data_IF_343642296209
#
_entry.id   IF_343642296209
#
_cell.length_a   1.000
_cell.length_b   1.000
_cell.length_c   1.000
_cell.angle_alpha   90.00
_cell.angle_beta   90.00
_cell.angle_gamma   90.00
#
_symmetry.space_group_name_H-M   'P 1'
#
loop_
_entity.id
_entity.type
_entity.pdbx_description
1 polymer ?
#
# COMPACT_ATOMS: atom_id res chain seq x y z
N UNK A 1 0.90 13.81 18.07
CA UNK A 1 1.72 13.15 17.92
C UNK A 1 1.94 11.54 19.16
N UNK A 2 0.74 11.34 20.03
CA UNK A 2 0.67 9.80 21.13
C UNK A 2 -0.08 9.21 20.36
N UNK A 3 -0.66 8.70 19.05
CA UNK A 3 -1.82 7.84 18.90
C UNK A 3 -1.42 6.55 17.70
N UNK A 4 -0.35 6.96 17.16
CA UNK A 4 0.02 5.75 16.34
C UNK A 4 0.62 4.58 17.36
N UNK A 5 1.52 4.36 18.43
CA UNK A 5 2.07 3.87 19.72
C UNK A 5 1.42 2.76 19.69
N UNK A 6 -0.17 2.59 19.35
CA UNK A 6 -1.41 1.64 20.24
C UNK A 6 -1.46 0.42 19.07
N UNK A 7 -0.71 0.15 17.91
CA UNK A 7 -1.39 -0.75 17.01
C UNK A 7 0.10 -1.40 16.51
N UNK A 8 1.13 -1.03 16.98
CA UNK A 8 2.60 -2.07 16.63
C UNK A 8 2.49 -3.00 18.28
N UNK A 9 2.36 -2.61 19.05
CA UNK A 9 2.30 -3.52 20.70
C UNK A 9 1.70 -5.22 20.47
N UNK A 10 1.42 -5.62 19.23
CA UNK A 10 1.70 -7.09 19.28
C UNK A 10 2.61 -7.89 18.61
N UNK A 11 3.05 -8.69 19.06
CA UNK A 11 4.08 -9.70 17.52
C UNK A 11 3.56 -9.96 16.80
N UNK A 12 3.99 -9.41 15.79
CA UNK A 12 3.62 -9.72 14.51
C UNK A 12 3.97 -11.31 14.25
N UNK A 13 3.33 -12.37 14.47
CA UNK A 13 3.76 -13.54 14.23
C UNK A 13 4.69 -13.81 12.83
N UNK A 14 5.72 -13.65 12.93
CA UNK A 14 6.89 -13.97 11.88
C UNK A 14 6.40 -15.60 10.94
N UNK A 15 5.59 -15.24 9.92
CA UNK A 15 5.23 -16.46 9.18
C UNK A 15 6.96 -16.88 7.99
N UNK A 16 7.48 -17.16 8.94
CA UNK A 16 8.74 -18.05 8.02
C UNK A 16 7.72 -19.28 7.43
N UNK A 17 7.89 -19.44 6.55
CA UNK A 17 7.58 -20.52 5.71
C UNK A 17 9.02 -20.83 5.64
N UNK A 18 9.46 -22.03 6.62
CA UNK A 18 10.33 -23.20 6.06
C UNK A 18 9.65 -23.76 4.80
N UNK A 19 10.43 -23.93 4.21
CA UNK A 19 10.34 -24.96 2.27
C UNK A 19 9.58 -26.56 2.94
N UNK A 20 8.98 -26.63 2.11
CA UNK A 20 8.32 -27.52 1.65
C UNK A 20 8.44 -29.28 2.88
N UNK A 21 7.21 -29.31 3.41
CA UNK A 21 6.28 -30.85 3.90
C UNK A 21 6.00 -31.08 2.96
N UNK A 22 5.38 -32.49 2.67
CA UNK A 22 4.27 -32.53 1.96
C UNK A 22 2.75 -32.79 2.64
N UNK A 23 1.65 -32.61 1.62
CA UNK A 23 0.30 -32.23 1.64
C UNK A 23 -0.19 -33.02 2.62
N UNK A 24 -0.06 -32.65 3.94
CA UNK A 24 -1.23 -33.19 5.02
C UNK A 24 -2.43 -32.69 4.91
N UNK A 25 -2.94 -34.29 4.68
CA UNK A 25 -5.30 -33.79 4.50
C UNK A 25 -5.51 -32.50 5.10
N UNK A 26 -5.88 -31.29 4.35
CA UNK A 26 -6.31 -30.52 4.79
C UNK A 26 -7.90 -31.03 5.10
N UNK A 27 -7.98 -31.26 6.95
CA UNK A 27 -9.26 -31.10 7.43
C UNK A 27 -9.93 -30.14 7.04
N UNK A 28 -11.46 -30.40 6.53
CA UNK A 28 -12.26 -29.29 5.97
C UNK A 28 -12.67 -29.20 6.95
N UNK A 29 -12.39 -27.97 7.48
CA UNK A 29 -12.80 -26.81 8.80
C UNK A 29 -14.56 -26.33 8.37
N UNK A 30 -15.36 -26.37 8.55
CA UNK A 30 -16.45 -26.00 8.57
C UNK A 30 -16.54 -24.66 8.11
N UNK A 31 -16.86 -23.82 7.04
CA UNK A 31 -16.65 -22.04 6.58
C UNK A 31 -17.88 -21.65 8.25
N UNK A 32 -16.60 -20.88 8.36
CA UNK A 32 -17.21 -19.89 9.96
C UNK A 32 -18.48 -18.93 9.42
N UNK A 33 -19.02 -18.66 10.30
CA UNK A 33 -20.28 -18.40 10.13
C UNK A 33 -20.17 -16.96 10.38
N UNK A 34 -20.37 -15.58 9.68
CA UNK A 34 -20.02 -14.44 9.80
C UNK A 34 -20.87 -13.96 10.74
N UNK A 35 -20.26 -12.98 11.79
CA UNK A 35 -21.01 -12.28 12.81
C UNK A 35 -22.00 -11.58 12.50
N UNK A 36 -23.24 -11.60 13.21
CA UNK A 36 -24.26 -10.69 12.90
C UNK A 36 -24.54 -9.70 13.98
N UNK A 37 -25.14 -8.60 12.61
CA UNK A 37 -25.70 -7.09 13.22
C UNK A 37 -26.35 -7.58 14.55
N UNK A 38 -25.88 -6.70 15.43
CA UNK A 38 -26.31 -6.34 16.82
C UNK A 38 -25.26 -7.35 17.65
N UNK A 39 -24.70 -8.59 17.30
CA UNK A 39 -23.55 -9.08 17.87
C UNK A 39 -22.48 -8.59 18.38
N UNK A 40 -22.11 -8.84 19.75
CA UNK A 40 -20.84 -8.15 20.73
C UNK A 40 -19.87 -8.83 20.28
N UNK A 41 -18.49 -8.72 20.03
CA UNK A 41 -17.50 -9.06 20.39
C UNK A 41 -16.36 -8.11 21.51
N UNK A 42 -15.83 -9.40 22.02
CA UNK A 42 -14.60 -8.66 23.69
C UNK A 42 -13.14 -8.99 23.09
N UNK A 43 -12.30 -7.72 23.38
CA UNK A 43 -10.91 -7.56 22.77
C UNK A 43 -10.76 -8.50 24.15
N UNK A 44 -9.06 -8.82 23.45
CA UNK A 44 -7.96 -9.12 24.78
C UNK A 44 -8.20 -8.13 25.82
N UNK A 45 -8.02 -6.85 25.57
CA UNK A 45 -8.45 -5.93 26.62
C UNK A 45 -9.42 -5.57 27.57
N UNK A 46 -10.33 -6.73 26.95
CA UNK A 46 -11.76 -6.44 27.74
C UNK A 46 -12.89 -5.17 27.15
N UNK A 47 -12.63 -5.07 25.84
CA UNK A 47 -13.39 -3.60 25.18
C UNK A 47 -14.41 -4.31 24.73
N UNK A 48 -15.32 -4.20 24.39
CA UNK A 48 -16.54 -5.06 23.39
C UNK A 48 -17.31 -4.01 22.44
N UNK A 49 -17.17 -4.40 21.33
CA UNK A 49 -17.11 -4.18 20.73
C UNK A 49 -18.54 -4.22 19.80
N UNK A 50 -20.08 -3.73 19.58
CA UNK A 50 -20.86 -4.27 18.96
C UNK A 50 -21.18 -4.18 16.94
N UNK A 51 -21.39 -5.47 16.84
CA UNK A 51 -21.46 -5.24 15.08
C UNK A 51 -22.75 -4.08 14.47
N UNK A 52 -22.27 -3.00 14.20
CA UNK A 52 -23.05 -2.31 13.53
C UNK A 52 -23.95 -2.67 12.08
N UNK A 53 -22.76 -3.21 10.94
CA UNK A 53 -23.05 -3.33 9.06
C UNK A 53 -21.87 -4.80 9.12
N UNK A 54 -22.28 -5.21 7.56
CA UNK A 54 -21.22 -6.21 7.61
C UNK A 54 -20.85 -5.53 6.18
N UNK A 55 -19.48 -4.57 6.04
CA UNK A 55 -19.26 -4.42 5.09
C UNK A 55 -18.73 -4.83 4.12
N UNK A 56 -18.19 -6.00 4.04
CA UNK A 56 -17.51 -6.81 3.18
C UNK A 56 -18.16 -8.64 3.41
N UNK A 57 -18.06 -9.30 2.73
CA UNK A 57 -18.33 -10.58 2.66
C UNK A 57 -18.37 -11.43 1.47
N UNK A 58 -16.73 -11.72 1.56
CA UNK A 58 -16.28 -12.86 0.85
C UNK A 58 -16.87 -14.46 1.53
N UNK A 59 -17.68 -15.13 0.67
CA UNK A 59 -17.90 -16.33 1.27
C UNK A 59 -16.87 -17.49 0.81
N UNK A 60 -16.16 -17.23 -0.53
CA UNK A 60 -15.55 -18.40 -1.60
C UNK A 60 -13.70 -18.08 -0.70
N UNK A 61 -13.22 -17.04 0.19
CA UNK A 61 -11.98 -17.26 1.34
C UNK A 61 -12.64 -16.99 2.60
N UNK A 62 -13.74 -17.06 3.21
CA UNK A 62 -14.15 -16.97 4.57
C UNK A 62 -13.77 -15.44 5.15
N UNK A 63 -13.68 -14.47 3.94
CA UNK A 63 -13.00 -12.74 4.51
C UNK A 63 -14.32 -12.03 5.13
N UNK A 64 -14.57 -11.36 5.82
CA UNK A 64 -15.54 -10.90 6.49
C UNK A 64 -15.22 -9.19 7.43
N UNK A 65 -15.44 -8.17 6.89
CA UNK A 65 -15.56 -7.19 7.38
C UNK A 65 -16.19 -6.31 7.88
N UNK A 66 -16.08 -5.91 8.77
CA UNK A 66 -17.84 -5.41 9.80
C UNK A 66 -17.22 -4.19 10.27
N UNK A 67 -18.15 -3.00 10.17
CA UNK A 67 -18.74 -1.86 10.78
C UNK A 67 -18.74 -2.19 12.36
N UNK A 68 -18.56 -1.83 13.68
CA UNK A 68 -18.82 -1.65 14.57
C UNK A 68 -18.57 -0.70 15.80
N UNK A 69 -19.71 -0.79 16.55
CA UNK A 69 -18.85 0.71 17.59
C UNK A 69 -18.86 0.08 19.31
N UNK A 70 -17.72 1.28 19.95
CA UNK A 70 -17.37 0.39 20.64
C UNK A 70 -18.86 1.40 22.17
N UNK A 71 -18.69 1.06 22.89
CA UNK A 71 -19.44 1.61 24.35
C UNK A 71 -18.32 1.32 25.04
N UNK A 72 -17.51 2.51 25.33
CA UNK A 72 -16.79 3.10 26.93
C UNK A 72 -18.01 2.78 27.96
N UNK A 73 -17.43 1.45 28.61
CA UNK A 73 -18.05 1.82 29.88
C UNK A 73 -17.55 2.63 31.03
N UNK A 74 -18.56 3.79 31.05
CA UNK A 74 -18.35 5.08 32.14
C UNK A 74 -18.72 5.94 31.41
N UNK A 75 -19.44 6.89 30.37
CA UNK A 75 -19.60 7.83 30.13
C UNK A 75 -21.12 7.89 29.47
N UNK A 76 -21.85 8.30 30.26
CA UNK A 76 -23.13 8.17 29.34
C UNK A 76 -23.57 9.10 28.68
N UNK A 77 -22.39 9.87 28.15
CA UNK A 77 -23.04 11.51 27.47
C UNK A 77 -22.59 11.58 25.62
N UNK A 78 -22.56 10.01 25.23
CA UNK A 78 -22.23 10.62 23.76
C UNK A 78 -23.31 9.28 23.04
N UNK A 79 -24.46 9.66 22.71
CA UNK A 79 -25.65 8.84 21.85
C UNK A 79 -24.98 7.81 20.61
N UNK A 80 -23.54 7.71 20.55
CA UNK A 80 -22.93 6.84 19.45
C UNK A 80 -21.42 6.83 20.33
N UNK A 81 -20.99 4.85 19.94
CA UNK A 81 -19.64 4.67 20.62
C UNK A 81 -19.06 5.26 19.37
N UNK A 82 -17.54 5.25 19.73
CA UNK A 82 -16.98 5.69 18.28
C UNK A 82 -16.79 4.00 17.20
N UNK A 83 -16.78 4.51 15.98
CA UNK A 83 -16.60 3.70 14.86
C UNK A 83 -15.33 2.99 14.63
N UNK A 84 -15.73 1.52 14.43
CA UNK A 84 -14.32 0.47 14.01
C UNK A 84 -14.36 -0.58 13.56
N UNK A 85 -13.87 -0.33 12.47
CA UNK A 85 -13.56 -1.83 11.20
C UNK A 85 -12.92 -3.13 12.27
N UNK A 86 -13.94 -4.38 12.01
CA UNK A 86 -13.24 -5.24 12.75
C UNK A 86 -13.35 -6.43 11.13
N UNK A 87 -11.88 -6.66 11.32
CA UNK A 87 -11.68 -8.20 9.73
C UNK A 87 -11.11 -8.91 10.59
N UNK A 88 -11.91 -10.63 9.75
CA UNK A 88 -10.82 -11.62 10.56
C UNK A 88 -8.90 -11.32 9.45
N UNK A 89 -8.39 -11.73 10.41
CA UNK A 89 -6.80 -11.76 10.11
C UNK A 89 -6.10 -12.74 8.78
N UNK A 90 -7.30 -13.93 9.17
CA UNK A 90 -7.00 -14.98 7.76
C UNK A 90 -8.59 -15.45 7.25
N UNK A 91 -8.67 -15.95 6.74
CA UNK A 91 -10.28 -17.09 5.93
C UNK A 91 -9.98 -17.90 7.08
N UNK A 92 -8.89 -18.64 8.17
CA UNK A 92 -9.49 -19.62 8.65
C UNK A 92 -9.20 -19.25 10.15
N UNK A 93 -8.78 -17.93 10.51
CA UNK A 93 -8.68 -17.23 11.72
C UNK A 93 -9.89 -17.28 12.47
N UNK A 94 -10.12 -16.94 13.90
CA UNK A 94 -11.36 -16.70 14.94
C UNK A 94 -10.53 -15.33 15.14
N UNK A 95 -9.15 -14.62 15.17
CA UNK A 95 -8.57 -13.62 15.28
C UNK A 95 -9.29 -12.69 14.68
N UNK A 96 -9.75 -11.45 15.13
CA UNK A 96 -10.24 -10.22 14.78
C UNK A 96 -9.33 -9.27 14.93
N UNK A 97 -9.01 -8.24 13.80
CA UNK A 97 -7.99 -6.99 13.56
C UNK A 97 -9.01 -5.70 14.16
N UNK A 98 -8.99 -5.11 15.01
CA UNK A 98 -9.72 -4.04 14.83
C UNK A 98 -8.86 -2.43 14.96
N UNK A 99 -9.65 -1.96 13.87
CA UNK A 99 -9.02 -0.88 13.08
C UNK A 99 -10.02 0.45 13.27
N UNK A 100 -9.76 1.86 13.99
CA UNK A 100 -10.48 3.06 13.66
C UNK A 100 -11.22 3.08 12.41
N UNK A 101 -12.72 3.16 12.31
CA UNK A 101 -12.89 3.76 11.15
C UNK A 101 -12.67 4.79 10.35
N UNK A 102 -12.42 4.53 8.97
CA UNK A 102 -12.17 6.00 8.28
C UNK A 102 -13.37 6.43 7.24
N UNK A 103 -13.45 7.63 7.00
CA UNK A 103 -14.85 7.65 6.28
C UNK A 103 -14.65 7.19 4.96
N UNK A 104 -13.49 7.32 4.02
CA UNK A 104 -13.12 7.25 3.12
C UNK A 104 -11.29 6.57 2.33
N UNK A 105 -11.48 5.63 1.53
CA UNK A 105 -10.17 5.47 1.04
C UNK A 105 -9.86 6.60 -0.50
N UNK A 106 -8.29 6.93 -0.44
CA UNK A 106 -8.22 7.19 -1.47
C UNK A 106 -8.49 6.90 -3.01
N UNK A 107 -8.65 6.32 -3.16
CA UNK A 107 -9.22 5.62 -4.76
C UNK A 107 -10.02 6.65 -5.09
N UNK A 108 -11.01 7.00 -4.12
CA UNK A 108 -12.05 7.32 -4.92
C UNK A 108 -12.28 8.87 -4.21
N UNK A 109 -12.37 9.19 -3.21
CA UNK A 109 -11.91 9.93 -2.47
C UNK A 109 -10.83 11.55 -3.09
N UNK A 110 -9.60 10.92 -3.89
CA UNK A 110 -9.00 12.22 -4.73
C UNK A 110 -9.52 12.57 -5.91
N UNK A 111 -11.01 11.75 -6.08
CA UNK A 111 -11.74 12.28 -7.16
C UNK A 111 -12.93 13.50 -7.00
N UNK A 112 -12.74 14.20 -5.92
CA UNK A 112 -13.16 15.21 -6.07
C UNK A 112 -12.37 16.02 -5.90
N UNK A 113 -12.68 17.56 -5.89
CA UNK A 113 -12.62 18.99 -6.27
C UNK A 113 -11.40 19.03 -5.12
N UNK A 114 -9.89 18.44 -5.06
CA UNK A 114 -9.38 19.17 -3.65
C UNK A 114 -8.03 20.02 -4.88
N UNK A 115 -7.67 21.02 -3.83
CA UNK A 115 -6.87 21.90 -4.14
C UNK A 115 -4.84 21.23 -4.31
N UNK A 116 -3.82 21.69 -5.01
CA UNK A 116 -2.76 21.34 -5.22
C UNK A 116 -1.98 21.26 -3.84
N UNK A 117 -2.55 22.01 -2.82
CA UNK A 117 -2.25 21.90 -1.19
C UNK A 117 -2.75 20.76 -0.73
N UNK A 118 -4.23 20.70 -0.85
CA UNK A 118 -4.76 19.80 -0.08
C UNK A 118 -4.21 18.26 -0.73
N UNK A 119 -3.85 18.35 -1.56
CA UNK A 119 -2.83 17.19 -2.13
C UNK A 119 -1.87 16.44 -1.94
N UNK A 120 -0.42 17.81 -1.50
CA UNK A 120 -0.04 17.40 -1.37
C UNK A 120 0.15 17.38 -0.02
N UNK A 121 -0.50 17.50 1.18
CA UNK A 121 -1.00 17.58 2.29
C UNK A 121 -1.23 15.99 2.73
N UNK A 122 -2.19 15.52 1.91
CA UNK A 122 -2.50 13.86 1.73
C UNK A 122 -1.55 12.90 1.77
N UNK A 123 -0.31 13.48 0.25
CA UNK A 123 0.71 12.70 0.69
C UNK A 123 1.41 12.83 1.38
N UNK A 124 1.57 13.75 1.76
CA UNK A 124 2.86 14.53 3.61
C UNK A 124 2.32 13.11 4.31
N UNK A 125 1.13 13.17 4.61
CA UNK A 125 0.60 12.56 6.12
C UNK A 125 0.62 11.36 5.53
N UNK A 126 0.81 10.26 4.62
CA UNK A 126 0.54 9.21 4.22
C UNK A 126 1.96 8.70 4.51
N UNK A 127 3.21 9.59 3.64
CA UNK A 127 4.48 9.34 3.77
C UNK A 127 4.60 9.11 5.21
N UNK A 128 4.47 10.09 6.10
CA UNK A 128 4.79 10.06 7.73
C UNK A 128 4.13 8.78 7.93
N UNK A 129 3.08 7.75 7.96
CA UNK A 129 2.51 7.03 8.02
C UNK A 129 3.60 5.77 7.44
N UNK A 130 3.97 6.34 6.18
CA UNK A 130 5.28 5.39 5.72
C UNK A 130 6.56 5.09 6.62
N UNK A 131 7.00 5.73 6.98
CA UNK A 131 8.12 6.34 7.39
C UNK A 131 8.17 5.66 9.13
N UNK A 132 6.95 6.42 9.64
CA UNK A 132 6.59 5.80 10.97
C UNK A 132 6.85 3.87 11.21
N UNK A 133 6.18 3.51 10.21
CA UNK A 133 6.20 2.16 9.76
C UNK A 133 7.64 1.83 9.67
N UNK A 134 8.27 2.19 8.87
CA UNK A 134 9.89 1.90 8.31
C UNK A 134 11.09 1.89 9.20
N UNK A 135 10.80 2.55 10.57
CA UNK A 135 11.79 2.94 11.46
C UNK A 135 11.20 1.90 12.18
N UNK A 136 10.32 1.39 12.52
CA UNK A 136 9.99 0.21 13.46
C UNK A 136 10.05 -1.03 12.80
N UNK A 137 10.82 -0.96 11.20
CA UNK A 137 11.35 -2.56 10.98
C UNK A 137 10.29 -2.98 10.08
N UNK A 138 9.06 -2.28 9.69
CA UNK A 138 7.91 -2.91 9.36
C UNK A 138 7.95 -2.33 8.00
N UNK A 139 7.79 -3.18 7.10
CA UNK A 139 7.37 -3.06 5.41
C UNK A 139 5.62 -3.61 5.08
N UNK A 140 5.18 -2.21 4.27
CA UNK A 140 3.46 -2.19 4.03
C UNK A 140 3.23 -3.73 2.81
N UNK A 141 3.98 -4.04 1.97
CA UNK A 141 3.88 -4.79 0.70
C UNK A 141 2.94 -4.66 0.17
N UNK A 142 1.82 -3.94 0.27
CA UNK A 142 1.04 -3.02 -0.44
C UNK A 142 0.10 -1.81 -0.75
N UNK A 143 1.35 -1.18 -0.56
CA UNK A 143 0.89 0.13 -1.09
C UNK A 143 -0.21 0.75 -2.09
N UNK A 144 -1.36 1.29 -2.05
CA UNK A 144 -1.77 1.86 -3.03
C UNK A 144 -3.00 2.23 -2.60
N UNK A 145 -3.99 3.38 -3.27
CA UNK A 145 -5.02 3.99 -3.10
C UNK A 145 -5.97 3.71 -2.39
N UNK A 146 -6.59 2.73 -2.22
CA UNK A 146 -7.37 1.67 -1.76
C UNK A 146 -6.78 1.38 0.01
N UNK A 147 -5.88 1.37 0.27
CA UNK A 147 -5.22 1.37 1.44
C UNK A 147 -4.49 2.44 1.88
N UNK A 148 -5.08 3.26 1.88
CA UNK A 148 -4.88 4.42 2.43
C UNK A 148 -6.40 5.48 2.68
N UNK A 149 -6.32 5.93 3.80
CA UNK A 149 -8.13 6.00 4.70
C UNK A 149 -7.47 7.29 4.79
N UNK A 150 -9.29 7.86 4.65
CA UNK A 150 -8.78 9.49 5.21
C UNK A 150 -10.28 9.17 5.96
N UNK A 151 -10.20 10.54 7.06
CA UNK A 151 -11.46 11.74 7.63
C UNK A 151 -11.36 12.96 7.30
N UNK A 152 -12.44 13.01 6.81
CA UNK A 152 -12.51 14.50 6.56
C UNK A 152 -13.81 15.40 6.95
N UNK A 153 -14.04 16.63 6.97
CA UNK A 153 -15.26 17.21 7.01
C UNK A 153 -15.78 17.73 5.84
N UNK A 154 -16.98 17.63 5.58
CA UNK A 154 -18.02 18.37 4.95
C UNK A 154 -17.74 19.82 5.06
N UNK A 155 -17.18 20.81 4.22
CA UNK A 155 -16.86 22.49 4.43
C UNK A 155 -17.95 23.38 3.22
N UNK A 156 -19.01 22.59 3.27
CA UNK A 156 -19.87 23.50 2.44
C UNK A 156 -19.94 23.20 0.84
N UNK A 157 -19.79 23.91 0.03
CA UNK A 157 -19.44 23.76 -1.70
C UNK A 157 -18.17 23.97 -1.39
N UNK A 158 -17.28 24.36 -0.90
CA UNK A 158 -16.07 24.50 -0.50
C UNK A 158 -14.86 22.86 -0.39
N UNK A 159 -14.17 22.78 -0.55
CA UNK A 159 -13.23 21.75 -0.17
C UNK A 159 -12.95 21.19 0.99
N UNK A 160 -13.33 19.91 1.24
CA UNK A 160 -13.31 18.98 2.45
C UNK A 160 -12.00 19.08 3.07
N UNK A 161 -12.31 19.54 4.78
CA UNK A 161 -10.99 19.50 5.33
C UNK A 161 -10.65 17.96 6.01
N UNK A 162 -9.08 18.10 5.64
CA UNK A 162 -8.55 16.62 5.98
C UNK A 162 -8.40 16.67 7.67
N UNK A 163 -9.53 15.62 8.34
CA UNK A 163 -8.78 15.91 9.63
C UNK A 163 -7.75 14.42 10.02
N UNK A 164 -8.09 13.09 8.93
CA UNK A 164 -6.51 12.02 8.93
C UNK A 164 -6.43 11.59 8.07
N UNK A 165 -5.04 11.02 7.70
CA UNK A 165 -4.62 10.34 6.52
C UNK A 165 -4.25 9.15 7.35
N UNK A 166 -4.55 7.83 7.00
CA UNK A 166 -3.92 6.08 7.67
C UNK A 166 -3.28 5.94 6.94
N UNK A 167 -2.57 4.92 6.84
CA UNK A 167 -2.45 3.83 6.22
C UNK A 167 -3.10 2.48 6.85
N UNK A 168 -3.85 1.76 6.05
CA UNK A 168 -5.00 0.60 6.90
C UNK A 168 -4.39 -0.87 5.79
N UNK A 169 -5.08 -2.01 6.39
CA UNK A 169 -4.40 -2.84 5.60
C UNK A 169 -3.32 -3.90 5.53
N UNK A 170 -2.74 -3.87 6.84
CA UNK A 170 -1.09 -4.19 7.01
C UNK A 170 -1.47 -5.76 7.05
N UNK A 171 -1.98 -6.69 6.21
CA UNK A 171 -1.69 -8.29 6.70
C UNK A 171 -0.85 -8.40 5.63
N UNK A 172 -0.53 -7.70 4.83
CA UNK A 172 0.73 -8.12 4.11
C UNK A 172 2.13 -7.54 4.56
N UNK A 173 1.65 -6.41 5.75
CA UNK A 173 2.69 -6.06 6.36
C UNK A 173 4.00 -7.21 7.09
N UNK A 174 4.95 -7.17 6.97
CA UNK A 174 6.17 -7.64 7.42
C UNK A 174 6.78 -7.40 8.25
N UNK A 175 7.61 -7.75 9.69
CA UNK A 175 8.51 -7.36 9.66
C UNK A 175 10.03 -7.70 9.36
N UNK A 176 10.69 -6.17 9.12
CA UNK A 176 12.54 -7.35 8.71
C UNK A 176 13.14 -6.36 9.18
N UNK A 177 13.84 -7.16 10.38
CA UNK A 177 14.96 -6.72 10.94
C UNK A 177 16.00 -6.30 10.04
N UNK A 178 16.58 -5.57 10.90
CA UNK A 178 17.84 -4.83 9.54
C UNK A 178 18.29 -5.75 8.49
N UNK A 179 18.55 -5.49 7.65
CA UNK A 179 18.62 -5.63 6.29
C UNK A 179 18.15 -7.04 5.59
N UNK A 180 17.12 -7.69 6.56
CA UNK A 180 15.92 -8.76 5.73
C UNK A 180 14.70 -7.96 4.65
N UNK A 181 14.31 -8.74 4.29
CA UNK A 181 13.04 -8.87 3.32
C UNK A 181 11.99 -9.88 3.29
N UNK A 182 11.82 -9.50 2.09
CA UNK A 182 10.77 -10.96 1.43
C UNK A 182 11.54 -11.26 0.38
N UNK A 183 11.57 -12.62 0.18
CA UNK A 183 12.20 -12.84 -1.02
C UNK A 183 11.28 -14.33 -1.85
N UNK A 184 10.84 -14.19 -3.29
CA UNK A 184 10.35 -15.68 -3.75
C UNK A 184 9.32 -15.42 -3.68
N UNK A 185 8.34 -14.55 -3.28
CA UNK A 185 6.95 -13.79 -3.07
C UNK A 185 7.22 -12.50 -3.96
N UNK A 186 5.98 -12.63 -4.97
CA UNK A 186 5.05 -11.63 -5.65
C UNK A 186 4.12 -10.86 -4.45
N UNK A 187 4.18 -9.44 -3.80
CA UNK A 187 3.77 -9.13 -3.33
C UNK A 187 3.53 -7.45 -3.50
N UNK A 188 2.19 -7.06 -3.36
CA UNK A 188 1.32 -6.22 -4.02
C UNK A 188 0.48 -6.24 -5.24
N UNK A 189 -0.38 -5.34 -5.71
CA UNK A 189 -1.18 -4.89 -6.59
C UNK A 189 -0.34 -4.97 -7.95
N UNK A 190 -0.97 -5.52 -8.76
CA UNK A 190 0.13 -5.89 -10.01
C UNK A 190 0.41 -3.75 -10.56
N UNK A 191 -0.43 -3.11 -10.73
CA UNK A 191 -0.88 -1.72 -11.10
C UNK A 191 0.37 -1.00 -10.01
N UNK A 192 0.37 -1.40 -8.58
CA UNK A 192 1.29 -0.61 -7.98
C UNK A 192 2.61 -1.18 -7.59
N UNK A 193 2.54 -2.10 -7.81
CA UNK A 193 4.18 -2.95 -7.57
C UNK A 193 5.46 -2.47 -8.03
N UNK A 194 6.52 -2.91 -7.03
CA UNK A 194 7.53 -2.36 -7.46
C UNK A 194 7.98 -3.47 -9.00
N UNK A 195 9.19 -3.01 -9.63
CA UNK A 195 9.97 -3.87 -10.54
C UNK A 195 10.42 -5.35 -10.12
N UNK A 196 11.16 -5.06 -8.68
CA UNK A 196 12.03 -6.32 -7.74
C UNK A 196 10.85 -7.44 -7.46
N UNK A 197 9.45 -6.53 -6.53
CA UNK A 197 8.54 -7.74 -6.67
C UNK A 197 8.00 -8.39 -7.56
N UNK A 198 7.79 -7.84 -8.89
CA UNK A 198 7.39 -7.73 -9.97
C UNK A 198 8.64 -9.85 -10.61
N UNK A 199 9.87 -9.31 -10.06
CA UNK A 199 10.89 -10.04 -10.46
C UNK A 199 10.99 -11.45 -9.05
N UNK A 200 10.00 -11.56 -8.52
CA UNK A 200 10.09 -12.12 -6.81
C UNK A 200 11.80 -12.00 -6.51
N UNK A 201 12.27 -10.77 -6.42
CA UNK A 201 13.45 -10.10 -5.99
C UNK A 201 13.05 -10.01 -4.47
N UNK A 202 14.27 -9.61 -3.66
CA UNK A 202 14.72 -8.96 -2.64
C UNK A 202 13.67 -8.04 -2.41
N UNK A 203 12.40 -8.02 -1.64
CA UNK A 203 11.40 -6.75 -1.72
C UNK A 203 11.72 -6.35 -0.19
N UNK A 204 11.70 -5.13 0.22
CA UNK A 204 12.15 -4.25 1.59
C UNK A 204 11.73 -2.78 1.43
N UNK A 205 11.89 -1.78 1.64
CA UNK A 205 11.40 -0.43 2.44
C UNK A 205 11.48 0.06 0.90
N UNK A 206 12.58 0.03 0.14
CA UNK A 206 12.36 0.81 -1.03
C UNK A 206 11.23 0.47 -2.23
N UNK A 207 10.52 -1.25 -1.81
CA UNK A 207 9.30 -1.56 -2.87
C UNK A 207 8.23 -0.61 -2.08
N UNK A 208 8.16 -0.47 -1.18
CA UNK A 208 7.05 0.29 -0.91
C UNK A 208 7.09 1.70 -1.26
N UNK A 209 8.41 2.28 -1.27
CA UNK A 209 8.67 3.77 -1.56
C UNK A 209 8.43 3.53 -3.30
N UNK A 210 8.95 2.81 -3.95
CA UNK A 210 8.38 2.70 -5.47
C UNK A 210 6.83 2.76 -5.54
N UNK A 211 5.79 1.51 -4.89
CA UNK A 211 4.85 1.72 -4.78
C UNK A 211 4.15 3.19 -4.59
N UNK A 212 4.47 3.97 -3.19
CA UNK A 212 4.23 5.16 -2.83
C UNK A 212 4.54 6.74 -3.83
N UNK A 213 5.54 5.70 -4.46
CA UNK A 213 5.45 7.38 -5.69
C UNK A 213 4.70 6.86 -6.62
N UNK A 214 4.22 5.78 -7.08
CA UNK A 214 2.86 5.38 -7.94
C UNK A 214 1.50 5.58 -7.11
N UNK A 215 1.20 5.96 -5.85
CA UNK A 215 0.20 6.27 -5.10
C UNK A 215 0.60 7.76 -5.18
N UNK A 216 1.34 8.59 -5.15
CA UNK A 216 1.66 10.15 -5.05
C UNK A 216 1.02 10.69 -6.98
N UNK A 217 1.93 9.84 -7.79
CA UNK A 217 1.28 10.27 -9.11
C UNK A 217 -0.39 10.59 -9.17
N UNK A 218 -1.07 9.11 -8.43
CA UNK A 218 -2.38 8.95 -8.76
C UNK A 218 -2.96 10.11 -8.16
N UNK A 219 -2.51 10.44 -6.48
CA UNK A 219 -3.15 11.52 -5.48
C UNK A 219 -3.14 12.93 -6.26
N UNK A 220 -1.77 13.16 -6.68
CA UNK A 220 -1.42 14.74 -7.32
C UNK A 220 -1.88 14.95 -8.80
N UNK A 221 -2.04 13.95 -9.20
CA UNK A 221 -2.16 14.30 -11.34
C UNK A 221 -3.56 13.44 -11.27
N UNK A 222 -4.24 13.11 -10.78
CA UNK A 222 -5.36 12.25 -11.03
C UNK A 222 -5.15 11.30 -12.46
N UNK A 223 -3.88 10.50 -12.23
CA UNK A 223 -3.43 9.43 -13.54
C UNK A 223 -2.90 8.01 -13.07
N UNK A 224 -3.57 7.36 -13.44
CA UNK A 224 -2.82 5.76 -13.10
C UNK A 224 -1.90 5.47 -14.28
N UNK A 225 -0.37 5.85 -13.82
CA UNK A 225 1.09 5.31 -14.93
C UNK A 225 0.25 3.85 -15.26
N UNK A 226 -0.28 2.96 -14.40
CA UNK A 226 0.21 2.13 -15.11
C UNK A 226 -0.92 1.21 -15.58
N UNK A 227 -2.22 2.00 -15.83
CA UNK A 227 -3.46 1.52 -16.32
C UNK A 227 -2.78 1.09 -17.62
N UNK A 228 -3.45 -0.22 -17.61
CA UNK A 228 -4.05 -0.92 -19.34
C UNK A 228 -5.03 -1.83 -19.33
N UNK A 229 -5.28 -2.22 -20.77
CA UNK A 229 -6.83 -2.87 -20.95
C UNK A 229 -6.87 -4.10 -19.99
N UNK A 230 -7.97 -4.77 -19.25
CA UNK A 230 -8.09 -5.42 -19.09
C UNK A 230 -7.79 -6.70 -19.23
N UNK A 231 -8.05 -6.72 -20.53
CA UNK A 231 -7.71 -8.28 -21.35
C UNK A 231 -5.58 -8.28 -21.14
N UNK A 232 -4.86 -7.12 -21.38
CA UNK A 232 -3.52 -7.62 -20.84
C UNK A 232 -3.53 -7.65 -19.78
N UNK A 233 -4.35 -6.80 -18.67
CA UNK A 233 -4.27 -6.78 -17.08
C UNK A 233 -4.27 -8.29 -16.81
N UNK A 234 -5.27 -9.20 -17.30
CA UNK A 234 -5.20 -10.69 -16.92
C UNK A 234 -4.52 -11.89 -17.76
N UNK A 235 -4.04 -11.16 -18.68
CA UNK A 235 -2.96 -11.83 -19.47
C UNK A 235 -1.94 -12.49 -19.04
N UNK A 236 -1.58 -14.13 -19.20
CA UNK A 236 -0.26 -14.45 -18.32
C UNK A 236 0.88 -13.42 -18.76
N UNK A 237 0.96 -12.55 -19.36
CA UNK A 237 2.68 -11.92 -19.48
C UNK A 237 1.90 -10.12 -19.27
N UNK A 238 0.96 -10.10 -18.58
CA UNK A 238 0.94 -8.55 -18.13
C UNK A 238 2.29 -8.21 -17.77
N UNK A 239 2.68 -9.15 -17.08
CA UNK A 239 4.22 -8.41 -16.42
C UNK A 239 5.08 -7.75 -17.18
N UNK A 240 4.60 -7.92 -18.39
CA UNK A 240 5.45 -7.42 -19.95
C UNK A 240 5.38 -6.01 -20.05
N UNK A 241 3.38 -5.70 -20.40
CA UNK A 241 3.22 -4.45 -20.40
C UNK A 241 3.40 -3.34 -18.86
N UNK A 242 3.54 -4.18 -17.74
CA UNK A 242 3.82 -2.86 -16.94
C UNK A 242 5.05 -3.15 -16.73
N UNK A 243 5.92 -4.06 -16.98
CA UNK A 243 7.34 -3.46 -17.00
C UNK A 243 8.16 -2.63 -18.03
N UNK A 244 7.54 -2.49 -19.44
CA UNK A 244 7.46 -1.82 -20.36
C UNK A 244 7.29 -0.52 -19.92
N UNK A 245 6.48 0.18 -19.49
CA UNK A 245 5.71 0.91 -18.24
C UNK A 245 7.16 1.73 -17.83
N UNK A 246 7.01 0.74 -16.57
CA UNK A 246 8.65 0.94 -15.63
C UNK A 246 10.15 1.41 -16.26
N UNK A 247 9.77 0.73 -17.36
CA UNK A 247 11.21 1.52 -18.10
C UNK A 247 10.82 2.55 -18.76
N UNK A 248 9.93 2.73 -19.65
CA UNK A 248 9.33 3.85 -20.21
C UNK A 248 10.04 5.18 -19.48
N UNK A 249 9.21 5.02 -18.01
CA UNK A 249 9.05 6.36 -17.26
C UNK A 249 10.31 6.89 -16.51
N UNK A 250 10.85 5.35 -15.82
CA UNK A 250 11.48 5.52 -14.81
C UNK A 250 13.21 5.10 -15.57
N UNK A 251 13.13 3.79 -16.18
CA UNK A 251 14.74 3.41 -16.14
C UNK A 251 15.74 4.44 -16.97
N UNK A 252 16.91 4.10 -16.92
CA UNK A 252 17.87 4.77 -17.03
C UNK A 252 18.98 3.59 -17.02
N UNK A 253 20.14 3.68 -17.82
CA UNK A 253 21.25 2.83 -17.73
C UNK A 253 21.51 2.56 -16.62
N UNK A 254 22.06 3.29 -15.63
CA UNK A 254 22.37 2.78 -14.53
C UNK A 254 21.43 2.19 -13.81
N UNK A 255 20.22 2.66 -13.74
CA UNK A 255 19.45 2.03 -12.96
C UNK A 255 18.59 0.49 -13.52
N UNK A 256 18.81 0.50 -14.65
CA UNK A 256 18.62 -0.66 -15.29
C UNK A 256 19.43 -1.56 -14.70
N UNK A 257 20.87 -1.33 -14.89
CA UNK A 257 22.28 -1.92 -14.57
C UNK A 257 21.75 -2.35 -12.83
N UNK A 258 21.50 -1.39 -11.99
CA UNK A 258 21.29 -1.26 -10.58
C UNK A 258 20.59 -2.76 -10.52
N UNK A 259 19.15 -2.78 -11.21
CA UNK A 259 18.27 -3.38 -11.02
C UNK A 259 18.84 -4.82 -11.24
N UNK A 260 19.44 -5.64 -12.86
CA UNK A 260 19.67 -6.21 -12.53
C UNK A 260 20.81 -7.02 -11.83
N UNK A 261 21.35 -6.42 -11.18
CA UNK A 261 22.76 -6.61 -10.02
C UNK A 261 22.04 -6.85 -9.06
N UNK A 262 20.51 -6.05 -8.54
CA UNK A 262 20.23 -6.46 -7.31
C UNK A 262 19.32 -8.08 -7.24
N UNK A 263 18.56 -8.31 -8.15
CA UNK A 263 18.08 -9.42 -8.68
C UNK A 263 19.20 -10.61 -8.60
N UNK A 264 20.74 -10.28 -9.26
CA UNK A 264 21.54 -11.85 -9.35
C UNK A 264 21.43 -11.94 -10.50
N UNK A 265 22.54 -12.73 -10.69
CA UNK A 265 22.50 -13.49 -11.95
C UNK A 265 21.92 -14.14 -12.29
N UNK A 266 21.57 -15.31 -11.33
CA UNK A 266 20.52 -16.43 -10.99
C UNK A 266 18.66 -16.27 -11.89
N UNK A 267 18.19 -14.58 -11.52
CA UNK A 267 16.91 -14.81 -11.63
C UNK A 267 16.86 -14.54 -12.86
N UNK A 268 15.53 -15.20 -13.27
CA UNK A 268 14.76 -15.47 -14.76
C UNK A 268 14.76 -13.76 -14.85
N UNK A 269 13.62 -13.57 -14.22
CA UNK A 269 13.43 -12.23 -15.08
C UNK A 269 14.57 -11.18 -15.25
N UNK A 270 15.91 -11.18 -15.45
CA UNK A 270 16.74 -10.89 -15.86
C UNK A 270 16.56 -10.35 -17.37
N UNK A 271 16.25 -11.50 -17.60
CA UNK A 271 16.25 -12.09 -19.42
C UNK A 271 15.63 -11.19 -19.74
N UNK A 272 13.90 -10.95 -19.12
CA UNK A 272 12.55 -10.16 -19.18
C UNK A 272 12.85 -8.84 -19.36
N UNK A 273 13.82 -8.20 -18.24
CA UNK A 273 13.53 -6.90 -18.13
C UNK A 273 14.76 -6.51 -19.71
N UNK A 274 15.70 -6.86 -19.76
CA UNK A 274 16.93 -6.84 -21.01
C UNK A 274 16.11 -7.23 -22.07
N UNK A 275 15.08 -8.01 -22.62
CA UNK A 275 14.22 -7.72 -23.69
C UNK A 275 13.26 -6.63 -23.62
N UNK A 276 12.85 -6.32 -22.76
CA UNK A 276 12.09 -5.34 -22.74
C UNK A 276 12.63 -4.00 -23.20
N UNK A 277 13.64 -3.79 -22.21
CA UNK A 277 14.64 -2.09 -22.49
C UNK A 277 14.83 -2.28 -24.30
N UNK A 278 15.31 -3.68 -24.60
CA UNK A 278 15.69 -3.52 -26.60
C UNK A 278 14.44 -3.22 -27.32
N UNK A 279 13.08 -3.29 -26.57
CA UNK A 279 12.05 -2.54 -27.48
C UNK A 279 11.82 -1.72 -28.12
N UNK A 280 12.75 -0.25 -27.05
CA UNK A 280 12.69 1.47 -26.75
C UNK A 280 13.76 1.18 -28.64
N UNK A 281 13.45 2.39 -29.17
CA UNK A 281 13.57 2.78 -30.62
C UNK A 281 13.30 4.33 -30.63
N UNK A 282 14.06 4.65 -31.62
CA UNK A 282 13.54 6.00 -31.76
C UNK A 282 12.05 6.72 -32.22
N UNK A 283 11.05 5.36 -32.83
CA UNK A 283 10.12 5.52 -33.28
C UNK A 283 9.20 5.02 -32.31
N UNK A 284 9.48 4.54 -31.52
CA UNK A 284 8.82 3.86 -29.90
C UNK A 284 9.68 4.37 -28.92
N UNK A 285 10.16 5.66 -28.20
CA UNK A 285 11.12 6.23 -27.22
C UNK A 285 10.49 6.01 -26.02
N UNK A 286 11.38 6.05 -25.09
CA UNK A 286 10.86 6.18 -23.62
C UNK A 286 10.40 7.52 -23.18
N UNK A 287 9.11 7.33 -22.19
CA UNK A 287 8.53 8.56 -21.65
C UNK A 287 9.03 9.08 -20.28
N UNK A 288 10.43 9.49 -20.27
CA UNK A 288 10.81 9.57 -19.10
C UNK A 288 10.45 10.85 -18.15
N UNK A 289 10.08 10.84 -16.64
CA UNK A 289 9.84 11.77 -15.72
C UNK A 289 9.90 13.29 -16.21
N UNK A 290 11.10 13.14 -16.64
CA UNK A 290 11.22 14.58 -17.15
C UNK A 290 10.94 15.07 -18.30
N UNK A 291 10.48 14.18 -19.22
CA UNK A 291 9.57 14.79 -20.36
C UNK A 291 8.27 14.94 -20.12
N UNK A 292 7.88 14.80 -18.74
CA UNK A 292 5.94 14.64 -18.69
C UNK A 292 5.74 16.33 -18.73
N UNK A 293 5.15 16.79 -19.14
CA UNK A 293 4.21 17.70 -19.31
C UNK A 293 3.39 18.40 -18.42
N UNK A 294 3.31 17.78 -17.67
CA UNK A 294 2.57 17.53 -16.12
C UNK A 294 3.51 17.48 -14.96
N UNK A 295 2.89 18.16 -13.71
CA UNK A 295 3.89 18.21 -12.13
C UNK A 295 4.87 19.59 -12.45
N UNK A 296 5.19 19.98 -11.36
CA UNK A 296 5.74 20.62 -11.26
C UNK A 296 7.25 20.18 -10.80
N UNK A 297 8.44 21.13 -11.22
CA UNK A 297 9.44 20.20 -11.41
C UNK A 297 9.96 19.25 -10.41
N UNK A 298 9.52 20.30 -8.89
CA UNK A 298 10.20 19.57 -7.46
C UNK A 298 9.75 18.16 -7.30
N UNK A 299 8.04 18.19 -8.25
CA UNK A 299 7.48 16.95 -7.57
C UNK A 299 8.01 15.72 -8.88
N UNK A 300 8.85 16.24 -10.16
CA UNK A 300 8.77 15.23 -10.65
C UNK A 300 10.62 14.74 -10.36
N UNK A 301 11.32 15.72 -9.36
CA UNK A 301 12.26 15.53 -8.84
C UNK A 301 12.20 14.15 -7.66
N UNK A 302 10.90 14.66 -6.85
CA UNK A 302 11.07 13.88 -5.64
C UNK A 302 10.72 12.60 -6.14
N UNK A 303 9.69 12.17 -7.32
CA UNK A 303 9.76 11.01 -7.77
C UNK A 303 10.80 10.05 -8.79
N UNK A 304 11.46 11.00 -9.18
CA UNK A 304 12.58 10.40 -10.02
C UNK A 304 13.82 9.64 -8.83
N UNK A 305 13.49 10.38 -7.73
CA UNK A 305 14.73 9.73 -6.69
C UNK A 305 13.70 8.38 -5.66
N UNK A 306 12.04 8.62 -5.91
CA UNK A 306 11.14 7.30 -5.51
C UNK A 306 11.69 6.49 -6.49
N UNK A 307 11.91 6.59 -7.51
CA UNK A 307 11.53 5.47 -8.68
C UNK A 307 12.73 5.09 -9.30
N UNK A 308 13.75 5.45 -8.74
CA UNK A 308 15.04 4.43 -9.46
C UNK A 308 15.03 3.36 -9.70
N UNK A 309 15.26 2.66 -10.77
CA UNK A 309 15.09 0.74 -10.83
C UNK A 309 15.94 0.25 -9.66
N UNK A 310 16.73 1.05 -9.56
CA UNK A 310 18.12 0.31 -8.61
C UNK A 310 17.17 0.57 -7.20
N UNK A 311 17.18 -0.48 -6.22
CA UNK A 311 16.20 -0.38 -5.15
C UNK A 311 17.73 0.40 -4.01
N UNK A 312 18.59 0.09 -3.85
CA UNK A 312 19.77 0.34 -3.06
C UNK A 312 19.90 1.92 -3.12
N UNK A 313 19.68 2.21 -4.22
CA UNK A 313 19.78 4.09 -4.76
C UNK A 313 18.84 5.07 -3.92
N UNK A 314 17.62 4.38 -4.15
CA UNK A 314 16.16 4.70 -4.02
C UNK A 314 15.84 5.43 -2.40
N UNK A 315 15.82 6.96 -2.45
CA UNK A 315 15.60 7.38 -1.20
C UNK A 315 14.98 6.79 0.07
N UNK A 316 14.76 6.88 1.32
CA UNK A 316 14.07 6.55 2.39
C UNK A 316 12.83 7.33 2.58
N UNK A 317 12.22 7.04 3.05
CA UNK A 317 10.74 7.48 3.11
C UNK A 317 10.68 8.85 4.23
N UNK A 318 11.56 9.24 5.38
CA UNK A 318 12.32 10.24 6.28
C UNK A 318 13.50 11.20 5.18
N UNK A 319 13.59 10.79 4.38
CA UNK A 319 14.80 12.13 3.51
C UNK A 319 13.51 12.29 2.04
N UNK A 320 12.61 11.67 1.57
CA UNK A 320 11.72 12.24 0.84
C UNK A 320 10.99 13.10 1.80
N UNK A 321 10.33 13.07 3.02
CA UNK A 321 9.73 14.27 3.59
C UNK A 321 10.33 15.17 4.15
N UNK A 322 11.71 15.03 3.47
CA UNK A 322 12.88 16.44 3.54
C UNK A 322 12.46 17.03 2.04
N UNK A 323 11.96 16.65 1.35
CA UNK A 323 12.18 16.94 -0.04
C UNK A 323 11.72 18.77 -0.35
N UNK A 324 11.94 19.42 -0.76
CA UNK A 324 11.66 21.00 -1.23
C UNK A 324 10.02 20.45 -1.66
N UNK A 325 9.53 20.29 -2.66
CA UNK A 325 8.69 19.69 -2.95
C UNK A 325 7.07 19.35 -1.91
N UNK A 326 8.09 19.11 -0.55
CA UNK A 326 6.63 19.26 0.61
C UNK A 326 7.01 20.88 1.37
N UNK A 327 7.85 21.80 0.99
CA UNK A 327 8.41 22.89 2.06
C UNK A 327 7.96 24.06 1.30
N UNK A 328 7.40 23.94 -0.46
CA UNK A 328 6.55 25.12 -0.65
C UNK A 328 5.16 25.07 0.50
N UNK A 329 4.96 26.45 0.78
CA UNK A 329 4.67 27.11 1.72
C UNK A 329 2.91 26.71 0.62
N UNK A 330 2.00 26.61 1.72
CA UNK A 330 0.22 26.60 0.91
C UNK A 330 -0.08 27.93 0.67
#
# INVERSE_FOLDING_TARGET
MKRVAHWIRRPLKSRLSTFAEPAAQAASRAPQKPLQVGEAVCSDSGQTYTIEEILLERKDISMFVYRASSSLIGNMDSSRGKPYVLKNSTPASLELLIYPFLDAHLLHFTQKNLSPATRRDIVRKALEGLADMHDRGVIHNDIKPNNILVNYQENGEDEPIITAVQIGDIEDAVDISAGKGIVGGICGNQLWRSPESWAKGLQNRASDIFSFAIFAIYVVLKWMPFKIPIEQLDAPDSWRYILRKHISFFGDTEGLRGLLKYLGNDNPFGERIIEVAATFNSSDARQPISRWQFGDENFKDLLSKMTILDPTRMISAREALEHPWFMKEL
#
